data_IF_057185043612
#
_entry.id   IF_057185043612
#
_cell.length_a   1.000
_cell.length_b   1.000
_cell.length_c   1.000
_cell.angle_alpha   90.00
_cell.angle_beta   90.00
_cell.angle_gamma   90.00
#
_symmetry.space_group_name_H-M   'P 1'
#
loop_
_entity.id
_entity.type
_entity.pdbx_description
1 polymer ?
#
# COMPACT_ATOMS: atom_id res chain seq x y z
N UNK A 1 -22.00 -6.55 -1.01
CA UNK A 1 -22.61 -5.14 -1.04
C UNK A 1 -23.56 -5.96 0.49
N UNK A 2 -24.05 -6.30 1.27
CA UNK A 2 -24.76 -6.58 2.40
C UNK A 2 -24.22 -6.05 3.40
N UNK A 3 -23.42 -5.11 3.63
CA UNK A 3 -22.64 -4.67 5.00
C UNK A 3 -22.71 -2.80 4.71
N UNK A 4 -23.56 -2.73 3.81
CA UNK A 4 -23.76 -1.17 3.60
C UNK A 4 -25.40 -0.65 4.20
N UNK A 5 -25.53 0.16 4.73
CA UNK A 5 -26.80 0.90 5.31
C UNK A 5 -27.54 1.02 3.87
N UNK A 6 -29.00 0.94 4.44
CA UNK A 6 -29.99 0.99 3.16
C UNK A 6 -29.90 2.36 2.29
N UNK A 7 -29.99 2.50 0.98
CA UNK A 7 -30.11 3.14 0.13
C UNK A 7 -28.20 3.97 0.00
N UNK A 8 -26.99 3.66 0.78
CA UNK A 8 -25.64 3.54 0.32
C UNK A 8 -25.07 2.78 -0.60
N UNK A 9 -24.34 3.08 -1.26
CA UNK A 9 -23.80 3.06 -2.61
C UNK A 9 -22.41 2.88 -2.14
N UNK A 10 -21.62 1.83 -2.80
CA UNK A 10 -19.88 1.60 -2.64
C UNK A 10 -19.47 2.79 -3.89
N UNK A 11 -18.42 3.64 -3.67
CA UNK A 11 -17.77 3.89 -4.28
C UNK A 11 -16.20 4.09 -4.39
N UNK A 12 -15.51 2.84 -5.01
CA UNK A 12 -14.31 2.08 -5.42
C UNK A 12 -13.33 2.63 -6.09
N UNK A 13 -12.41 2.84 -5.53
CA UNK A 13 -10.63 2.75 -6.27
C UNK A 13 -9.84 2.23 -6.55
N UNK A 14 -9.20 1.74 -7.61
CA UNK A 14 -7.76 1.53 -7.82
C UNK A 14 -6.89 2.82 -7.71
N UNK A 15 -6.23 2.48 -6.46
CA UNK A 15 -5.01 2.94 -6.32
C UNK A 15 -3.55 2.65 -7.10
N UNK A 16 -3.01 3.32 -7.59
CA UNK A 16 -1.79 2.89 -8.54
C UNK A 16 -0.33 3.77 -8.17
N UNK A 17 0.54 3.35 -7.58
CA UNK A 17 2.08 3.82 -7.39
C UNK A 17 3.15 3.06 -8.38
N UNK A 18 3.80 4.31 -8.72
CA UNK A 18 4.59 3.52 -9.28
C UNK A 18 6.25 4.37 -9.47
N UNK A 19 7.03 4.46 -9.27
CA UNK A 19 7.94 5.52 -9.26
C UNK A 19 8.18 6.11 -10.48
N UNK A 20 8.24 7.39 -10.79
CA UNK A 20 8.49 8.30 -11.81
C UNK A 20 9.57 9.56 -11.35
N UNK A 21 10.05 9.82 -12.59
CA UNK A 21 11.04 11.31 -12.78
C UNK A 21 10.02 12.48 -12.80
N UNK A 22 10.35 12.89 -12.02
CA UNK A 22 9.62 14.39 -11.95
C UNK A 22 10.33 15.54 -12.76
N UNK A 23 11.75 15.14 -12.90
CA UNK A 23 12.61 16.17 -13.76
C UNK A 23 12.99 15.47 -15.20
N UNK A 24 13.29 16.38 -16.08
CA UNK A 24 13.90 15.75 -17.49
C UNK A 24 15.28 15.61 -16.93
N UNK A 25 15.80 15.98 -16.02
CA UNK A 25 17.03 15.32 -15.89
C UNK A 25 17.19 14.33 -15.03
N UNK A 26 15.96 13.43 -14.33
CA UNK A 26 15.75 12.55 -13.59
C UNK A 26 16.10 12.48 -12.51
N UNK A 27 16.39 13.92 -12.28
CA UNK A 27 17.13 13.87 -10.92
C UNK A 27 16.46 14.15 -9.82
N UNK A 28 14.99 14.08 -9.77
CA UNK A 28 14.24 14.23 -8.73
C UNK A 28 12.73 13.01 -9.35
N UNK A 29 12.77 12.21 -8.18
CA UNK A 29 11.59 11.23 -8.56
C UNK A 29 10.92 11.25 -7.05
N UNK A 30 9.48 10.66 -7.49
CA UNK A 30 8.60 10.98 -6.04
C UNK A 30 7.59 9.46 -6.95
N UNK A 31 6.64 8.75 -6.06
CA UNK A 31 5.51 7.81 -6.49
C UNK A 31 4.29 8.48 -6.28
N UNK A 32 3.90 8.97 -7.83
CA UNK A 32 2.31 9.66 -7.98
C UNK A 32 1.69 8.49 -7.59
N UNK A 33 0.21 8.63 -6.26
CA UNK A 33 -0.64 8.09 -6.01
C UNK A 33 -1.65 8.54 -6.94
N UNK A 34 -1.92 7.00 -8.41
CA UNK A 34 -3.04 7.77 -8.85
C UNK A 34 -4.17 7.16 -9.05
N UNK A 35 -5.50 7.73 -8.79
CA UNK A 35 -6.92 7.01 -8.23
C UNK A 35 -7.62 6.79 -9.45
N UNK A 36 -8.17 5.97 -9.34
CA UNK A 36 -9.38 5.65 -10.94
C UNK A 36 -10.51 5.51 -10.33
N UNK A 37 -11.76 5.55 -10.43
CA UNK A 37 -12.87 5.07 -9.93
C UNK A 37 -13.47 3.93 -11.09
N UNK A 38 -13.39 3.10 -9.89
CA UNK A 38 -14.00 1.62 -10.53
C UNK A 38 -15.01 1.86 -11.03
N UNK A 39 -16.21 1.99 -10.37
CA UNK A 39 -17.64 2.27 -11.03
C UNK A 39 -17.64 3.09 -12.20
N UNK A 40 -16.50 3.37 -12.83
CA UNK A 40 -17.04 3.58 -14.84
C UNK A 40 -16.50 2.61 -15.63
N UNK A 41 -17.16 2.48 -16.47
CA UNK A 41 -16.94 1.37 -17.51
C UNK A 41 -15.32 1.08 -18.33
N UNK A 42 -14.79 0.48 -18.30
CA UNK A 42 -13.65 -0.01 -18.64
C UNK A 42 -13.17 0.61 -20.11
N UNK A 43 -14.05 1.07 -20.88
CA UNK A 43 -14.14 2.01 -22.46
C UNK A 43 -13.72 3.65 -21.53
N UNK A 44 -14.18 3.38 -20.62
CA UNK A 44 -14.01 5.87 -19.97
C UNK A 44 -12.82 5.61 -19.01
N UNK A 45 -12.16 4.15 -18.80
CA UNK A 45 -11.13 4.15 -17.97
C UNK A 45 -9.76 3.87 -18.71
N UNK A 46 -9.65 4.20 -20.22
CA UNK A 46 -8.45 3.62 -21.19
C UNK A 46 -8.55 5.05 -22.01
N UNK A 47 -9.78 5.75 -21.73
CA UNK A 47 -9.90 7.04 -23.20
C UNK A 47 -9.28 8.27 -22.58
N UNK A 48 -9.10 8.97 -23.52
CA UNK A 48 -8.73 10.28 -23.36
C UNK A 48 -9.79 11.33 -22.62
N UNK A 49 -9.43 11.69 -21.54
CA UNK A 49 -10.45 12.65 -20.76
C UNK A 49 -10.77 12.93 -19.07
N UNK A 50 -11.71 13.61 -18.85
CA UNK A 50 -12.49 13.66 -17.49
C UNK A 50 -12.05 12.43 -16.36
N UNK A 51 -11.97 11.45 -16.82
CA UNK A 51 -12.62 10.13 -16.46
C UNK A 51 -11.39 9.05 -16.35
N UNK A 52 -10.43 9.71 -16.88
CA UNK A 52 -8.81 8.91 -16.27
C UNK A 52 -8.38 8.61 -14.61
N UNK A 53 -7.08 8.09 -15.02
CA UNK A 53 -6.52 8.22 -13.25
C UNK A 53 -6.15 9.07 -13.06
N UNK A 54 -6.66 9.79 -11.45
CA UNK A 54 -5.75 11.48 -11.19
C UNK A 54 -5.40 10.98 -9.93
N UNK A 55 -3.94 12.00 -10.27
CA UNK A 55 -3.46 12.04 -9.11
C UNK A 55 -3.48 12.68 -7.62
N UNK A 56 -3.94 12.24 -6.98
CA UNK A 56 -4.33 12.16 -5.52
C UNK A 56 -3.12 12.38 -4.38
N UNK A 57 -2.35 11.94 -4.93
CA UNK A 57 -1.07 12.74 -3.92
C UNK A 57 0.20 12.12 -3.82
N UNK A 58 1.99 12.74 -3.18
CA UNK A 58 2.91 12.18 -3.90
C UNK A 58 3.48 11.88 -2.63
N UNK A 59 4.12 10.47 -2.68
CA UNK A 59 4.87 9.46 -1.78
C UNK A 59 6.29 10.56 -1.98
N UNK A 60 7.41 10.40 -1.17
CA UNK A 60 8.42 11.29 -1.23
C UNK A 60 9.63 10.20 -1.24
N UNK A 61 10.56 10.23 -2.00
CA UNK A 61 11.51 9.04 -2.43
C UNK A 61 12.71 9.62 -1.67
N UNK A 62 12.74 8.48 -0.65
CA UNK A 62 14.93 9.10 0.39
C UNK A 62 15.30 9.09 -0.59
N UNK A 63 16.56 9.98 -0.98
CA UNK A 63 17.68 9.67 -1.93
C UNK A 63 18.84 8.77 -0.78
N UNK A 64 19.11 7.87 -1.54
CA UNK A 64 20.15 6.91 -0.78
C UNK A 64 20.95 7.72 -0.08
N UNK A 65 21.35 7.17 1.56
CA UNK A 65 22.86 8.17 1.79
C UNK A 65 24.26 6.87 1.28
N UNK A 66 25.19 7.18 0.76
CA UNK A 66 25.83 6.27 0.92
C UNK A 66 26.74 6.31 2.71
N UNK A 67 26.51 6.78 3.52
CA UNK A 67 27.06 6.19 4.82
C UNK A 67 26.04 4.95 5.02
N UNK A 68 25.02 4.91 4.61
CA UNK A 68 23.57 4.14 5.25
C UNK A 68 23.22 2.88 3.94
N UNK A 69 24.13 2.73 3.35
CA UNK A 69 23.90 2.01 2.42
C UNK A 69 23.91 0.34 2.30
N UNK A 70 23.11 -0.02 1.89
CA UNK A 70 22.99 -1.65 2.64
C UNK A 70 22.34 -1.96 4.10
N UNK A 71 22.09 -0.88 4.73
CA UNK A 71 22.20 -1.67 6.40
C UNK A 71 20.80 -1.03 6.28
N UNK A 72 20.16 -2.55 7.70
CA UNK A 72 18.99 -2.55 7.19
C UNK A 72 17.79 -1.96 8.02
N UNK A 73 18.71 -0.44 9.10
CA UNK A 73 17.94 0.47 9.71
C UNK A 73 17.46 1.41 8.58
N UNK A 74 18.23 1.42 7.51
CA UNK A 74 18.05 2.49 6.41
C UNK A 74 16.53 1.96 5.39
N UNK A 75 17.12 0.96 5.46
CA UNK A 75 15.58 0.12 4.74
C UNK A 75 14.48 0.30 5.78
N UNK A 76 14.00 0.23 7.26
CA UNK A 76 13.26 0.37 7.95
C UNK A 76 12.93 1.73 7.91
N UNK A 77 13.96 2.96 7.91
CA UNK A 77 13.43 4.36 7.33
C UNK A 77 12.53 4.71 6.36
N UNK A 78 13.21 4.27 5.06
CA UNK A 78 12.75 4.63 3.77
C UNK A 78 11.02 3.77 3.93
N UNK A 79 11.06 2.52 4.80
CA UNK A 79 9.91 1.95 5.09
C UNK A 79 9.18 2.74 5.72
N UNK A 80 9.43 3.22 7.24
CA UNK A 80 8.66 4.37 7.65
C UNK A 80 7.86 5.28 6.77
N UNK A 81 8.90 6.11 6.21
CA UNK A 81 8.43 7.29 5.65
C UNK A 81 7.37 7.48 4.65
N UNK A 82 7.84 6.19 4.12
CA UNK A 82 6.82 5.68 2.75
C UNK A 82 4.98 5.36 2.93
N UNK A 83 5.10 4.33 4.71
CA UNK A 83 4.02 4.23 5.14
C UNK A 83 3.53 5.42 5.83
N UNK A 84 4.29 6.45 6.55
CA UNK A 84 3.76 7.48 7.18
C UNK A 84 3.08 8.00 6.04
N UNK A 85 4.10 8.30 4.90
CA UNK A 85 3.35 9.50 3.90
C UNK A 85 2.05 8.67 3.38
N UNK A 86 1.97 7.43 3.30
CA UNK A 86 0.85 6.96 2.40
C UNK A 86 -0.04 7.10 3.73
N UNK A 87 -0.18 6.66 4.53
CA UNK A 87 -1.08 6.65 5.92
C UNK A 87 -2.25 8.29 6.09
N UNK A 88 -1.27 9.61 5.71
CA UNK A 88 -1.72 10.49 5.40
C UNK A 88 -2.60 11.06 4.45
N UNK A 89 -2.13 10.20 3.33
CA UNK A 89 -3.18 10.54 1.64
C UNK A 89 -4.27 9.69 2.29
N UNK A 90 -4.19 8.56 2.90
CA UNK A 90 -5.39 7.90 3.19
C UNK A 90 -6.39 8.00 4.05
N UNK A 91 -5.95 9.11 5.31
CA UNK A 91 -6.66 9.65 6.06
C UNK A 91 -7.90 10.63 6.37
N UNK A 92 -8.13 10.95 5.09
CA UNK A 92 -8.91 11.80 4.60
C UNK A 92 -10.09 10.83 4.48
N UNK A 93 -9.88 9.31 3.73
CA UNK A 93 -10.63 8.05 3.27
C UNK A 93 -11.07 7.56 4.30
N UNK A 94 -10.24 7.37 5.37
CA UNK A 94 -10.20 6.86 6.51
C UNK A 94 -12.15 7.09 7.30
N UNK A 95 -12.16 7.98 7.49
CA UNK A 95 -13.52 8.58 7.64
C UNK A 95 -14.74 8.38 6.78
N UNK A 96 -14.54 8.52 5.86
CA UNK A 96 -15.70 8.62 4.47
C UNK A 96 -15.59 7.04 4.03
N UNK A 97 -15.01 5.96 4.54
CA UNK A 97 -14.69 4.71 4.81
C UNK A 97 -16.00 3.88 5.49
N UNK A 98 -15.81 4.85 6.80
CA UNK A 98 -17.04 4.22 7.92
C UNK A 98 -18.32 4.36 7.71
N UNK A 99 -18.01 6.08 7.73
CA UNK A 99 -19.48 7.02 7.69
C UNK A 99 -20.16 7.08 6.51
N UNK A 100 -19.68 6.76 5.15
CA UNK A 100 -19.89 7.33 4.17
C UNK A 100 -19.63 8.86 3.85
N UNK A 101 -20.30 9.70 2.54
CA UNK A 101 -20.19 11.05 2.65
C UNK A 101 -21.16 11.05 0.96
N UNK A 102 -22.02 12.33 1.27
CA UNK A 102 -23.08 12.54 0.14
C UNK A 102 -22.11 13.41 -0.53
N UNK A 103 -22.94 13.10 -1.96
CA UNK A 103 -22.30 13.55 -3.40
C UNK A 103 -23.41 14.42 -3.78
N UNK A 104 -23.37 15.59 -4.27
CA UNK A 104 -24.35 16.07 -5.33
C UNK A 104 -23.84 15.53 -6.56
N UNK A 105 -24.79 14.33 -7.52
CA UNK A 105 -24.20 14.16 -8.67
C UNK A 105 -24.94 15.13 -9.79
N UNK A 106 -24.50 14.32 -11.13
CA UNK A 106 -25.05 15.52 -12.34
C UNK A 106 -26.40 15.32 -12.35
N UNK A 107 -27.10 14.69 -11.92
CA UNK A 107 -28.77 14.76 -11.80
C UNK A 107 -29.41 15.15 -10.91
N UNK A 108 -28.58 16.29 -10.15
CA UNK A 108 -28.57 17.06 -9.09
C UNK A 108 -28.93 16.26 -7.73
N UNK A 109 -29.37 14.92 -7.65
CA UNK A 109 -29.52 13.90 -6.59
C UNK A 109 -28.39 13.38 -5.74
N UNK A 110 -28.79 14.06 -4.22
CA UNK A 110 -27.62 13.86 -3.24
C UNK A 110 -27.66 11.66 -3.11
N UNK A 111 -26.34 11.39 -3.43
CA UNK A 111 -25.87 10.24 -3.01
C UNK A 111 -25.51 9.54 -2.07
N UNK A 112 -25.66 9.04 -1.34
CA UNK A 112 -24.35 8.46 -0.20
C UNK A 112 -23.52 7.44 -0.32
N UNK A 113 -22.38 7.97 -0.65
CA UNK A 113 -21.41 6.81 -1.29
C UNK A 113 -20.54 6.44 0.00
N UNK A 114 -20.01 5.28 0.20
CA UNK A 114 -19.53 4.82 1.20
C UNK A 114 -17.59 4.41 -0.10
N UNK A 115 -16.71 5.22 0.43
CA UNK A 115 -15.82 5.49 -0.17
C UNK A 115 -14.65 3.80 0.07
N UNK A 116 -14.16 3.29 -0.51
CA UNK A 116 -13.62 1.97 -0.33
C UNK A 116 -12.65 1.93 -1.69
N UNK A 117 -11.06 1.70 -1.17
CA UNK A 117 -10.23 1.04 -2.22
C UNK A 117 -9.89 -0.54 -2.42
N UNK A 118 -10.22 -0.65 -3.52
CA UNK A 118 -10.39 -2.14 -4.12
C UNK A 118 -9.47 -3.13 -4.62
N UNK A 119 -8.24 -1.80 -5.07
CA UNK A 119 -6.85 -2.43 -5.61
C UNK A 119 -6.22 -1.21 -5.50
N UNK A 120 -4.56 -2.07 -4.83
CA UNK A 120 -3.90 -1.15 -4.21
C UNK A 120 -2.70 -1.72 -5.87
N UNK A 121 -2.28 -1.30 -6.32
CA UNK A 121 -1.58 -1.60 -7.74
C UNK A 121 -0.20 -0.80 -7.67
N UNK A 122 0.90 -1.68 -8.09
CA UNK A 122 1.91 -1.38 -8.03
C UNK A 122 3.20 -2.50 -8.55
N UNK A 123 4.54 -2.46 -9.34
CA UNK A 123 5.08 -3.30 -9.60
C UNK A 123 5.30 -3.72 -8.07
N UNK A 124 6.17 -5.45 -8.19
CA UNK A 124 6.85 -6.39 -7.03
C UNK A 124 7.19 -5.38 -5.90
N UNK A 125 8.37 -4.58 -6.22
CA UNK A 125 9.38 -3.40 -5.55
C UNK A 125 8.75 -2.93 -4.89
N UNK A 126 7.59 -2.48 -5.20
CA UNK A 126 6.57 -0.93 -4.46
C UNK A 126 5.73 -1.94 -3.57
N UNK A 127 5.22 -3.35 -4.20
CA UNK A 127 4.77 -4.07 -3.39
C UNK A 127 5.17 -4.57 -2.31
N UNK A 128 6.52 -4.77 -2.22
CA UNK A 128 7.21 -5.80 -1.48
C UNK A 128 7.72 -4.52 0.11
N UNK A 129 7.32 -3.23 -0.30
CA UNK A 129 7.79 -2.13 0.57
C UNK A 129 6.21 -1.73 1.13
N UNK A 130 5.16 -1.78 0.23
CA UNK A 130 3.25 -1.68 0.94
C UNK A 130 3.33 -3.11 2.06
N UNK A 131 3.65 -4.31 1.52
CA UNK A 131 3.63 -5.49 2.37
C UNK A 131 5.07 -5.76 3.67
N UNK A 132 5.65 -5.20 3.38
CA UNK A 132 6.87 -4.91 4.07
C UNK A 132 7.58 -6.13 4.08
N UNK A 133 7.61 -6.94 3.11
CA UNK A 133 8.02 -8.32 2.64
C UNK A 133 9.68 -7.67 1.68
N UNK A 134 10.94 -8.42 2.10
CA UNK A 134 12.65 -8.31 1.72
C UNK A 134 12.39 -8.25 0.51
N UNK A 135 11.40 -8.87 -0.51
CA UNK A 135 11.88 -8.47 -1.66
C UNK A 135 12.05 -10.33 -2.16
N UNK A 136 12.44 -10.19 -3.58
CA UNK A 136 12.61 -11.79 -4.03
C UNK A 136 13.63 -12.59 -3.59
N UNK A 137 15.05 -11.93 -2.61
CA UNK A 137 15.92 -12.67 -2.21
C UNK A 137 14.98 -13.51 -0.36
N UNK A 138 13.77 -13.00 -0.17
CA UNK A 138 13.35 -13.52 1.16
C UNK A 138 12.89 -14.79 0.90
N UNK A 139 13.23 -15.69 2.10
CA UNK A 139 12.58 -16.68 1.74
C UNK A 139 11.34 -17.06 2.07
N UNK A 140 10.45 -16.33 1.90
CA UNK A 140 8.73 -16.06 1.50
C UNK A 140 8.70 -14.76 0.78
N UNK A 141 8.69 -14.61 -0.20
CA UNK A 141 9.12 -13.78 -1.38
C UNK A 141 7.83 -13.13 -1.83
N UNK A 142 6.51 -13.58 -1.54
CA UNK A 142 5.29 -13.43 -2.16
C UNK A 142 4.39 -12.60 -1.39
N UNK A 143 3.91 -11.86 -1.46
CA UNK A 143 3.24 -10.68 -0.79
C UNK A 143 1.92 -10.91 -0.68
N UNK A 144 0.94 -11.93 -0.97
CA UNK A 144 0.10 -12.42 -0.92
C UNK A 144 -0.25 -13.53 0.25
N UNK A 145 0.52 -14.62 0.25
CA UNK A 145 0.67 -16.02 0.49
C UNK A 145 2.50 -16.64 0.86
N UNK A 146 2.08 -16.77 2.14
CA UNK A 146 3.51 -17.62 2.89
C UNK A 146 4.08 -18.70 1.74
N UNK A 147 4.62 -18.49 1.01
CA UNK A 147 5.24 -19.71 0.13
C UNK A 147 6.53 -19.31 0.11
N UNK A 148 7.26 -20.51 0.60
CA UNK A 148 8.78 -20.79 0.34
C UNK A 148 9.09 -20.13 -1.12
N UNK A 149 10.58 -19.40 -1.07
CA UNK A 149 11.28 -19.21 -2.38
C UNK A 149 11.04 -20.56 -3.36
N UNK A 150 11.43 -21.57 -2.85
CA UNK A 150 11.80 -22.77 -3.41
C UNK A 150 10.43 -23.68 -4.10
N UNK A 151 8.99 -23.08 -3.24
CA UNK A 151 8.35 -23.47 -4.30
C UNK A 151 7.31 -22.65 -4.81
N UNK A 152 7.83 -21.05 -5.37
CA UNK A 152 7.20 -20.23 -5.83
C UNK A 152 6.40 -20.76 -7.21
N UNK A 153 6.72 -21.76 -7.83
CA UNK A 153 6.58 -22.01 -8.74
C UNK A 153 5.61 -24.08 -8.93
N UNK A 154 4.79 -23.87 -7.17
CA UNK A 154 4.55 -25.29 -7.49
C UNK A 154 3.34 -24.84 -7.40
N UNK A 155 2.40 -25.09 -8.22
CA UNK A 155 0.46 -24.01 -8.11
C UNK A 155 -0.09 -25.41 -7.61
N UNK A 156 0.14 -26.21 -7.19
CA UNK A 156 -0.80 -27.72 -6.49
C UNK A 156 -0.55 -27.62 -5.31
N UNK A 157 0.39 -26.71 -4.57
CA UNK A 157 0.10 -26.52 -2.90
C UNK A 157 -1.06 -25.17 -2.85
N UNK A 158 -1.41 -25.02 -1.55
CA UNK A 158 -2.23 -24.71 -1.32
C UNK A 158 -1.42 -23.72 -0.06
N UNK A 159 -0.98 -22.37 -0.03
CA UNK A 159 -0.69 -21.80 1.11
C UNK A 159 -1.19 -20.34 1.68
N UNK A 160 -0.85 -20.61 2.82
CA UNK A 160 -1.80 -19.61 3.94
C UNK A 160 -1.59 -17.89 3.38
N UNK A 161 -2.88 -17.40 3.27
CA UNK A 161 -2.96 -15.86 3.11
C UNK A 161 -2.02 -14.93 4.08
N UNK A 162 -0.98 -14.01 3.49
CA UNK A 162 -0.19 -13.06 4.52
C UNK A 162 -1.87 -11.64 4.85
N UNK A 163 -2.56 -11.96 5.97
CA UNK A 163 -3.05 -11.37 6.77
C UNK A 163 -2.76 -10.12 7.27
N UNK A 164 -3.48 -8.76 6.98
CA UNK A 164 -3.04 -7.84 8.03
C UNK A 164 -2.88 -7.89 9.59
N UNK A 165 -4.00 -8.82 9.95
CA UNK A 165 -3.71 -9.27 11.44
C UNK A 165 -2.65 -10.10 12.04
N UNK A 166 -2.18 -11.12 10.67
CA UNK A 166 -1.02 -11.43 11.19
C UNK A 166 0.26 -10.71 11.17
N UNK A 167 0.03 -9.39 10.07
CA UNK A 167 1.21 -8.80 10.01
C UNK A 167 1.62 -7.90 10.77
N UNK A 168 0.57 -7.19 11.01
CA UNK A 168 0.29 -6.41 12.56
C UNK A 168 0.32 -6.92 13.83
N UNK A 169 0.19 -8.42 14.06
CA UNK A 169 1.03 -9.12 15.13
C UNK A 169 2.24 -9.24 15.69
N UNK A 170 3.16 -9.62 14.14
CA UNK A 170 4.00 -9.92 13.77
C UNK A 170 5.07 -8.47 13.97
N UNK A 171 4.80 -7.53 13.99
CA UNK A 171 4.98 -6.30 13.82
C UNK A 171 4.84 -5.55 15.49
N UNK A 172 3.91 -5.95 16.20
CA UNK A 172 3.37 -5.57 17.35
C UNK A 172 4.92 -6.84 17.84
N UNK A 173 4.89 -7.59 18.38
CA UNK A 173 6.05 -8.76 18.96
C UNK A 173 7.55 -8.05 18.52
N UNK A 174 7.48 -7.54 17.17
CA UNK A 174 8.75 -7.13 17.11
C UNK A 174 8.84 -5.71 17.96
N UNK A 175 7.44 -5.07 17.94
CA UNK A 175 7.84 -3.66 18.83
C UNK A 175 7.55 -3.93 20.69
N UNK A 176 7.31 -4.96 21.04
CA UNK A 176 7.62 -5.02 22.11
C UNK A 176 8.89 -5.61 22.90
N UNK A 177 10.03 -6.03 21.74
CA UNK A 177 11.41 -5.71 22.31
C UNK A 177 11.94 -4.67 22.78
N UNK A 178 13.06 -5.10 23.70
CA UNK A 178 13.66 -3.73 24.55
C UNK A 178 14.74 -3.27 23.48
N UNK A 179 15.63 -3.99 22.96
CA UNK A 179 16.77 -3.57 21.94
C UNK A 179 16.42 -3.43 20.24
N UNK A 180 17.23 -2.82 19.25
CA UNK A 180 17.04 -2.82 18.10
C UNK A 180 17.31 -3.71 17.66
N UNK A 181 18.60 -5.02 18.41
CA UNK A 181 18.63 -6.25 17.83
C UNK A 181 17.84 -6.94 17.41
N UNK A 182 17.00 -7.15 18.50
CA UNK A 182 15.92 -8.41 19.32
C UNK A 182 14.96 -7.88 17.86
N UNK A 183 14.41 -6.61 17.66
CA UNK A 183 13.57 -6.13 16.90
C UNK A 183 13.70 -6.62 15.96
N UNK A 184 15.17 -6.55 14.59
CA UNK A 184 15.95 -6.93 13.62
C UNK A 184 15.73 -8.53 13.50
N UNK A 185 15.83 -9.47 14.54
CA UNK A 185 15.76 -10.62 14.81
C UNK A 185 14.62 -11.22 14.79
N UNK A 186 13.39 -10.89 15.22
CA UNK A 186 11.83 -11.19 14.96
C UNK A 186 11.84 -11.08 14.20
N UNK A 187 11.58 -9.64 13.02
CA UNK A 187 11.56 -9.62 12.20
C UNK A 187 12.15 -10.53 11.25
N UNK A 188 13.47 -10.76 11.17
CA UNK A 188 14.06 -11.90 9.93
C UNK A 188 13.33 -12.78 10.26
N UNK A 189 13.19 -13.51 11.61
CA UNK A 189 12.27 -14.64 11.08
C UNK A 189 10.76 -14.82 10.88
N UNK A 190 10.52 -13.66 10.46
CA UNK A 190 9.25 -13.69 9.83
C UNK A 190 9.31 -13.22 8.08
N UNK A 191 10.76 -13.13 7.65
CA UNK A 191 11.24 -12.44 6.73
C UNK A 191 10.57 -11.03 6.60
N UNK A 192 10.08 -9.99 7.62
CA UNK A 192 9.42 -8.94 6.90
C UNK A 192 10.66 -7.87 7.61
N UNK A 193 10.52 -6.53 6.98
CA UNK A 193 11.35 -5.46 6.85
C UNK A 193 10.96 -4.99 8.23
N UNK A 194 11.28 -3.94 8.69
CA UNK A 194 10.83 -2.87 10.12
C UNK A 194 9.97 -1.76 9.80
N UNK A 195 9.09 -1.23 10.43
CA UNK A 195 8.71 -0.19 10.22
C UNK A 195 7.88 0.68 12.04
N UNK A 196 8.57 2.11 11.56
CA UNK A 196 7.64 2.30 12.78
C UNK A 196 6.24 3.53 12.56
N UNK A 197 5.75 2.55 13.18
CA UNK A 197 4.23 2.96 13.44
C UNK A 197 3.72 3.57 14.62
N UNK A 198 4.53 3.47 15.40
CA UNK A 198 4.13 4.76 16.90
C UNK A 198 3.33 6.01 16.78
N UNK A 199 2.88 5.95 15.59
CA UNK A 199 2.29 7.46 15.87
C UNK A 199 0.62 7.54 14.43
N UNK A 200 0.27 6.20 14.45
CA UNK A 200 -0.89 5.78 13.43
C UNK A 200 -2.17 5.75 14.11
#
# INVERSE_FOLDING_TARGET
>A
QSQLPEGAKPLTFILYADKTKLSNAGTVKAYPIIAQLVNLPTDIWNGEGISGGYIVGWLPVVKEDKEFAKKPGWVNFKNTVWHKAFSRILSSLSSKSKMGQWFKCLDQLLHWFFLSILILSADYEEQCVMSLVQGVWSLWPCHIFLVPQDSLLDASKRYSLQTSNNSQAIIKLAQMKCTLEEKEKTLKEYEFCGVDLSVS
#
